data_IF_604698599924
#
_entry.id   IF_604698599924
#
_cell.length_a   1.000
_cell.length_b   1.000
_cell.length_c   1.000
_cell.angle_alpha   90.00
_cell.angle_beta   90.00
_cell.angle_gamma   90.00
#
_symmetry.space_group_name_H-M   'P 1'
#
loop_
_entity.id
_entity.type
_entity.pdbx_description
1 polymer ?
#
# COMPACT_ATOMS: atom_id res chain seq x y z
N UNK A 1 -4.36 2.17 3.01
CA UNK A 1 -5.33 1.14 2.02
C UNK A 1 -3.87 -0.10 2.52
N UNK A 2 -5.17 -1.05 2.05
CA UNK A 2 -3.93 -1.89 3.53
C UNK A 2 -4.03 -1.77 4.65
N UNK A 3 -4.71 -2.59 5.89
CA UNK A 3 -5.20 -2.33 6.96
C UNK A 3 -4.77 -3.94 7.70
N UNK A 4 -4.18 -4.93 7.20
CA UNK A 4 -3.12 -5.63 8.11
C UNK A 4 -1.90 -5.51 8.91
N UNK A 5 -0.91 -5.89 9.23
CA UNK A 5 0.08 -5.79 10.17
C UNK A 5 0.79 -4.61 10.12
N UNK A 6 1.12 -4.31 8.92
CA UNK A 6 1.49 -3.10 7.94
C UNK A 6 1.37 -1.68 8.22
N UNK A 7 -0.38 -2.15 8.03
CA UNK A 7 -1.20 -1.12 7.70
C UNK A 7 -1.60 -0.29 9.18
N UNK A 8 -1.92 -0.99 10.44
CA UNK A 8 -1.73 -1.69 11.41
C UNK A 8 -0.83 -0.59 11.84
N UNK A 9 0.41 -1.13 11.57
CA UNK A 9 1.96 -0.27 12.48
C UNK A 9 2.03 1.14 12.23
N UNK A 10 1.57 1.97 10.58
CA UNK A 10 1.67 2.78 10.11
C UNK A 10 0.69 3.64 10.62
N UNK A 11 -0.76 3.18 10.85
CA UNK A 11 -1.93 4.17 11.29
C UNK A 11 -1.45 3.89 13.23
N UNK A 12 -1.26 3.29 13.81
CA UNK A 12 -0.43 3.64 14.97
C UNK A 12 0.52 4.63 15.33
N UNK A 13 1.70 4.66 14.51
CA UNK A 13 2.02 5.37 14.16
C UNK A 13 1.86 6.85 13.60
N UNK A 14 0.86 7.01 13.37
CA UNK A 14 0.34 8.05 12.60
C UNK A 14 -0.59 9.19 14.01
N UNK A 15 -0.95 8.00 14.63
CA UNK A 15 -2.12 8.68 15.89
C UNK A 15 -1.75 9.61 16.65
N UNK A 16 -0.60 10.06 17.05
CA UNK A 16 -0.53 11.28 17.52
C UNK A 16 -0.35 12.52 16.62
N UNK A 17 -0.31 12.59 15.69
CA UNK A 17 -0.36 13.31 14.66
C UNK A 17 -1.95 14.20 13.89
N UNK A 18 -2.94 13.85 14.87
CA UNK A 18 -4.52 14.03 14.98
C UNK A 18 -5.03 14.18 13.62
N UNK A 19 -4.67 12.75 12.60
CA UNK A 19 -4.80 13.00 11.58
C UNK A 19 -6.20 11.95 11.75
N UNK A 20 -7.40 11.90 10.68
CA UNK A 20 -8.01 11.23 10.79
C UNK A 20 -7.53 9.82 10.04
N UNK A 21 -8.03 8.64 10.26
CA UNK A 21 -7.47 7.50 9.80
C UNK A 21 -8.46 6.41 9.49
N UNK A 22 -9.24 6.52 7.85
CA UNK A 22 -9.64 5.92 7.03
C UNK A 22 -8.89 4.42 6.64
N UNK A 23 -9.46 3.25 7.03
CA UNK A 23 -8.88 2.10 6.39
C UNK A 23 -10.05 1.33 5.16
N UNK A 24 -8.82 0.77 4.03
CA UNK A 24 -9.82 0.23 3.24
C UNK A 24 -9.15 -1.52 3.21
N UNK A 25 -9.50 -2.61 3.05
CA UNK A 25 -9.59 -3.72 3.67
C UNK A 25 -10.43 -4.91 2.45
N UNK A 26 -10.25 -6.16 2.17
CA UNK A 26 -10.94 -6.93 1.61
C UNK A 26 -12.59 -7.35 2.34
N UNK A 27 -12.72 -6.53 3.62
CA UNK A 27 -13.67 -6.97 4.89
C UNK A 27 -13.58 -5.79 5.17
N UNK A 28 -15.11 -4.88 5.19
CA UNK A 28 -14.93 -4.15 6.35
C UNK A 28 -15.18 -4.59 7.78
N UNK A 29 -14.38 -4.02 9.06
CA UNK A 29 -14.73 -4.31 10.84
C UNK A 29 -14.09 -3.01 11.12
N UNK A 30 -14.40 -3.29 12.29
CA UNK A 30 -13.85 -2.46 13.50
C UNK A 30 -12.34 -2.61 13.91
N UNK A 31 -11.44 -1.78 13.57
CA UNK A 31 -10.00 -2.20 13.87
C UNK A 31 -9.57 -0.45 14.39
N UNK A 32 -8.88 -0.27 15.82
CA UNK A 32 -8.53 0.98 16.11
C UNK A 32 -7.17 0.71 15.57
N UNK A 33 -6.39 1.76 15.20
CA UNK A 33 -6.82 3.38 15.36
C UNK A 33 -7.53 3.68 14.44
N UNK A 34 -7.81 3.28 13.50
CA UNK A 34 -8.79 3.19 12.29
C UNK A 34 -10.18 3.87 12.97
N UNK A 35 -10.36 4.89 11.97
CA UNK A 35 -12.07 5.73 12.68
C UNK A 35 -13.42 4.27 12.11
N UNK A 36 -13.15 4.12 10.90
CA UNK A 36 -13.46 2.87 10.34
C UNK A 36 -12.40 1.76 9.32
N UNK A 37 -12.98 0.69 9.13
CA UNK A 37 -11.83 0.08 8.12
C UNK A 37 -13.75 -0.22 7.15
N UNK A 38 -13.42 -0.36 5.87
CA UNK A 38 -14.70 -0.17 5.03
C UNK A 38 -13.87 -1.00 3.50
N UNK A 39 -14.66 -1.72 3.24
CA UNK A 39 -14.46 -2.97 1.59
C UNK A 39 -14.34 -1.94 1.24
N UNK A 40 -13.20 -2.48 -0.48
CA UNK A 40 -12.90 -2.28 -1.41
C UNK A 40 -13.95 -1.49 -2.35
N UNK A 41 -15.05 -1.71 -2.28
CA UNK A 41 -16.14 -1.62 -2.97
C UNK A 41 -16.32 0.32 -2.93
N UNK A 42 -15.80 0.77 -1.41
CA UNK A 42 -15.88 2.14 -0.97
C UNK A 42 -14.51 2.69 -1.48
N UNK A 43 -13.73 2.35 -2.15
CA UNK A 43 -12.19 3.00 -2.65
C UNK A 43 -12.31 4.32 -3.40
N UNK A 44 -13.31 4.09 -4.37
CA UNK A 44 -13.38 5.40 -5.06
C UNK A 44 -13.83 6.53 -4.37
N UNK A 45 -15.07 6.50 -3.30
CA UNK A 45 -15.59 7.76 -2.50
C UNK A 45 -14.87 8.23 -1.56
N UNK A 46 -13.71 6.99 -1.24
CA UNK A 46 -13.02 7.87 -0.12
C UNK A 46 -11.26 8.36 -0.54
N UNK A 47 -11.06 8.05 -1.56
CA UNK A 47 -10.05 8.90 -2.34
C UNK A 47 -10.74 10.08 -2.72
N UNK A 48 -12.25 10.85 -3.00
CA UNK A 48 -12.21 11.83 -2.95
C UNK A 48 -12.14 12.75 -1.69
N UNK A 49 -12.02 11.94 -0.19
CA UNK A 49 -11.60 12.99 0.86
C UNK A 49 -10.73 12.42 1.17
N UNK A 50 -9.61 12.05 0.90
CA UNK A 50 -8.44 11.60 1.19
C UNK A 50 -7.35 12.87 1.03
N UNK A 51 -6.56 13.22 2.02
CA UNK A 51 -5.72 14.41 1.48
C UNK A 51 -4.12 13.49 1.07
N UNK A 52 -4.71 12.45 2.13
CA UNK A 52 -3.04 11.17 1.82
C UNK A 52 -3.71 9.56 1.50
N UNK A 53 -3.26 8.93 0.13
CA UNK A 53 -3.46 8.03 0.30
C UNK A 53 -2.00 6.94 0.20
N UNK A 54 -2.34 6.23 1.39
CA UNK A 54 -0.88 5.27 1.75
C UNK A 54 -1.17 3.66 1.37
N UNK A 55 -1.20 3.64 -0.42
CA UNK A 55 -0.79 1.66 -0.49
C UNK A 55 -0.07 0.77 -0.12
N UNK A 56 -0.50 -0.11 1.04
CA UNK A 56 0.18 -1.08 1.21
C UNK A 56 -0.50 -2.61 1.04
N UNK A 57 -1.27 -2.95 0.15
CA UNK A 57 -2.04 -3.77 -0.21
C UNK A 57 -1.38 -4.50 -1.36
N UNK A 58 -1.34 -6.36 -0.95
CA UNK A 58 -0.34 -7.38 -1.83
C UNK A 58 -0.96 -7.04 -2.91
N UNK A 59 0.04 -7.90 -3.62
CA UNK A 59 -0.09 -8.12 -5.07
C UNK A 59 -1.03 -9.38 -4.71
N UNK A 60 -1.87 -8.94 -5.70
CA UNK A 60 -3.46 -9.81 -6.17
C UNK A 60 -4.35 -9.61 -7.52
N UNK A 61 -4.59 -10.82 -8.25
CA UNK A 61 -5.49 -10.13 -9.34
C UNK A 61 -6.90 -8.89 -8.86
N UNK A 62 -6.99 -9.20 -7.68
CA UNK A 62 -8.01 -7.81 -7.56
C UNK A 62 -7.25 -6.41 -6.98
N UNK A 63 -6.00 -6.64 -6.82
CA UNK A 63 -5.58 -4.93 -6.54
C UNK A 63 -4.44 -4.91 -7.38
N UNK A 64 -4.32 -5.86 -8.55
CA UNK A 64 -4.10 -5.00 -9.82
C UNK A 64 -4.43 -3.72 -10.25
N UNK A 65 -3.71 -2.63 -10.92
CA UNK A 65 -4.73 -1.69 -11.53
C UNK A 65 -5.70 -1.15 -10.93
N UNK A 66 -5.76 -1.08 -9.49
CA UNK A 66 -6.50 -0.28 -8.70
C UNK A 66 -6.39 0.98 -8.78
N UNK A 67 -5.43 1.69 -9.13
CA UNK A 67 -5.25 3.23 -9.33
C UNK A 67 -4.71 3.59 -11.04
N UNK A 68 -5.94 3.40 -11.72
CA UNK A 68 -5.94 3.87 -12.67
C UNK A 68 -6.52 5.27 -12.98
N UNK A 69 -6.77 5.35 -14.32
CA UNK A 69 -7.02 7.21 -14.39
C UNK A 69 -8.26 7.75 -13.68
N UNK A 70 -9.13 6.76 -13.51
CA UNK A 70 -10.28 7.01 -12.74
C UNK A 70 -10.19 7.51 -11.09
N UNK A 71 -9.14 6.37 -10.37
CA UNK A 71 -8.97 6.73 -9.42
C UNK A 71 -8.10 7.73 -8.80
N UNK A 72 -7.41 8.60 -10.47
CA UNK A 72 -6.41 9.66 -9.81
C UNK A 72 -7.28 10.66 -9.79
N UNK A 73 -8.14 10.72 -11.00
CA UNK A 73 -8.88 11.70 -11.37
C UNK A 73 -10.36 12.45 -9.88
N UNK A 74 -10.34 10.99 -9.15
CA UNK A 74 -11.60 11.08 -7.82
C UNK A 74 -10.49 11.66 -6.67
N UNK A 75 -9.54 11.78 -6.40
CA UNK A 75 -8.53 12.28 -5.36
C UNK A 75 -9.08 14.18 -5.37
N UNK A 76 -8.26 14.70 -4.18
CA UNK A 76 -8.02 15.61 -4.68
C UNK A 76 -6.49 16.88 -4.95
N UNK A 77 -7.03 17.26 -5.88
CA UNK A 77 -5.51 18.30 -6.71
C UNK A 77 -4.89 18.18 -5.24
N UNK A 78 -5.16 18.69 -3.95
CA UNK A 78 -4.01 18.47 -3.12
C UNK A 78 -3.26 17.18 -2.44
N UNK A 79 -4.53 16.43 -2.94
CA UNK A 79 -3.57 14.97 -2.26
C UNK A 79 -2.48 14.04 -2.66
N UNK A 80 -1.73 13.45 -1.61
CA UNK A 80 -0.62 12.85 -2.36
C UNK A 80 -1.12 11.29 -2.01
N UNK A 81 -0.28 10.79 -3.15
CA UNK A 81 -0.19 9.15 -3.39
C UNK A 81 1.12 8.94 -2.85
N UNK A 82 1.10 7.74 -1.44
CA UNK A 82 1.75 6.95 -1.69
C UNK A 82 2.03 5.48 -1.84
N UNK A 83 3.22 5.30 -2.76
CA UNK A 83 3.01 3.48 -2.79
C UNK A 83 4.09 2.75 -2.28
N UNK A 84 3.76 2.27 -1.14
CA UNK A 84 5.06 1.25 -0.47
C UNK A 84 4.17 -0.51 -0.30
N UNK A 85 3.42 -0.33 -1.27
CA UNK A 85 2.69 -1.82 -1.61
C UNK A 85 3.08 -2.62 -3.13
N UNK A 86 2.79 -2.59 -3.64
CA UNK A 86 3.05 -3.46 -5.33
C UNK A 86 2.74 -2.40 -6.00
N UNK A 87 4.18 -2.33 -7.09
CA UNK A 87 4.25 -1.50 -8.51
C UNK A 87 3.03 -1.31 -8.91
N UNK A 88 2.25 -3.03 -9.25
CA UNK A 88 1.06 -3.02 -10.01
C UNK A 88 0.13 -3.24 -9.89
N UNK A 89 -0.18 -2.38 -8.85
CA UNK A 89 -1.37 -1.22 -8.40
C UNK A 89 -1.55 -0.42 -8.94
N UNK A 90 -0.44 0.65 -9.67
CA UNK A 90 -0.61 1.66 -10.24
C UNK A 90 -0.39 1.19 -11.49
N UNK A 91 -1.34 1.74 -12.40
CA UNK A 91 -1.44 2.30 -13.84
C UNK A 91 -0.55 3.51 -14.14
N UNK A 92 1.03 2.97 -14.54
CA UNK A 92 2.18 4.37 -14.23
C UNK A 92 1.87 5.74 -15.08
N UNK A 93 1.31 5.42 -16.66
CA UNK A 93 1.01 6.10 -17.43
C UNK A 93 -0.06 7.06 -16.87
N UNK A 94 -0.70 6.46 -16.03
CA UNK A 94 -2.36 7.20 -15.56
C UNK A 94 -1.59 8.46 -14.32
N UNK A 95 -0.67 7.84 -13.60
CA UNK A 95 -0.20 8.24 -12.34
C UNK A 95 0.67 9.54 -12.99
N UNK A 96 1.42 9.33 -13.90
CA UNK A 96 2.43 10.51 -14.59
C UNK A 96 1.38 11.10 -15.32
N UNK A 97 0.59 10.88 -16.02
CA UNK A 97 -0.67 11.89 -16.55
C UNK A 97 -1.57 13.02 -15.67
N UNK A 98 -1.67 12.12 -14.27
CA UNK A 98 -2.21 12.60 -13.20
C UNK A 98 -1.42 13.84 -12.43
N UNK A 99 -0.41 13.78 -12.59
CA UNK A 99 0.66 14.41 -11.85
C UNK A 99 1.58 15.85 -12.89
N UNK A 100 0.90 15.14 -13.97
CA UNK A 100 1.51 16.72 -15.57
C UNK A 100 0.06 17.42 -15.16
N UNK A 101 -0.97 16.80 -15.09
CA UNK A 101 -2.46 17.55 -14.89
C UNK A 101 -2.78 18.24 -13.77
N UNK A 102 -1.67 17.85 -13.07
CA UNK A 102 -2.13 18.38 -11.54
C UNK A 102 -3.29 18.13 -10.74
N UNK A 103 -4.01 16.92 -11.16
CA UNK A 103 -4.64 16.12 -10.58
C UNK A 103 -4.67 15.65 -9.21
N UNK A 104 -3.36 15.40 -8.71
CA UNK A 104 -2.99 15.43 -7.25
C UNK A 104 -1.66 16.06 -7.41
N UNK A 105 -1.49 16.32 -6.08
CA UNK A 105 -0.70 17.11 -5.86
C UNK A 105 1.42 16.74 -6.02
N UNK A 106 1.27 15.68 -5.21
CA UNK A 106 2.37 14.62 -5.86
C UNK A 106 2.40 13.26 -5.47
N UNK A 107 3.57 12.23 -5.92
CA UNK A 107 3.37 10.89 -5.48
C UNK A 107 4.54 10.35 -4.93
N UNK A 108 5.02 9.36 -3.89
CA UNK A 108 6.02 8.45 -3.36
C UNK A 108 5.91 7.57 -4.09
N UNK A 109 6.87 7.02 -4.80
CA UNK A 109 6.83 5.72 -5.12
C UNK A 109 8.06 4.76 -5.00
N UNK A 110 8.11 3.38 -4.14
CA UNK A 110 8.94 2.99 -3.68
C UNK A 110 8.91 1.36 -4.21
N UNK A 111 7.77 1.29 -4.82
CA UNK A 111 7.66 -0.03 -5.09
C UNK A 111 6.94 0.18 -7.39
N UNK A 112 7.81 -0.44 -8.06
CA UNK A 112 7.69 -0.56 -9.37
C UNK A 112 6.96 -1.59 -10.37
N UNK A 113 6.05 -1.53 -11.59
CA UNK A 113 5.80 -2.60 -11.86
C UNK A 113 6.88 -3.71 -12.06
N UNK A 114 8.29 -2.74 -12.62
CA UNK A 114 9.23 -4.09 -13.39
C UNK A 114 10.47 -2.87 -12.50
N UNK A 115 11.15 -3.67 -11.49
CA UNK A 115 12.32 -3.62 -10.90
C UNK A 115 13.98 -4.11 -10.78
N UNK A 116 15.02 -3.79 -11.16
CA UNK A 116 15.01 -2.21 -11.01
C UNK A 116 14.57 -1.67 -12.17
N UNK A 117 14.07 0.06 -11.91
CA UNK A 117 13.53 0.62 -12.71
C UNK A 117 13.93 0.98 -13.95
N UNK A 118 13.50 0.67 -15.12
CA UNK A 118 14.40 0.84 -16.73
C UNK A 118 15.12 2.01 -16.52
N UNK A 119 15.87 2.46 -17.13
CA UNK A 119 16.54 3.75 -17.39
C UNK A 119 15.82 5.03 -18.59
N UNK A 120 14.89 4.34 -19.00
CA UNK A 120 13.78 4.67 -19.75
C UNK A 120 12.57 4.99 -19.33
N UNK A 121 12.33 5.00 -18.16
CA UNK A 121 11.19 4.88 -17.48
C UNK A 121 10.43 6.23 -17.11
N UNK A 122 9.46 6.61 -17.69
CA UNK A 122 8.41 8.07 -17.18
C UNK A 122 8.65 8.56 -16.17
N UNK A 123 8.55 7.67 -15.61
CA UNK A 123 8.71 8.34 -13.43
C UNK A 123 10.01 8.77 -13.78
N UNK A 124 11.33 8.87 -14.26
CA UNK A 124 12.40 9.34 -13.93
C UNK A 124 12.21 10.92 -14.19
N UNK A 125 10.98 11.22 -15.09
CA UNK A 125 10.63 12.98 -15.39
C UNK A 125 9.89 13.32 -15.27
N UNK A 126 8.88 12.37 -14.45
CA UNK A 126 7.73 12.88 -13.98
C UNK A 126 7.35 14.13 -12.99
N UNK A 127 6.59 15.08 -12.83
CA UNK A 127 6.54 15.70 -12.18
C UNK A 127 6.13 15.45 -10.63
N UNK A 128 6.47 16.18 -9.65
CA UNK A 128 6.09 16.04 -7.98
C UNK A 128 6.17 14.70 -8.06
N UNK A 129 6.81 13.76 -8.70
CA UNK A 129 7.32 12.65 -8.16
C UNK A 129 8.34 12.22 -7.52
N UNK A 130 8.88 11.48 -5.91
CA UNK A 130 9.44 10.98 -5.55
C UNK A 130 10.16 9.59 -5.35
N UNK A 131 10.64 9.38 -6.14
CA UNK A 131 11.20 7.52 -6.25
C UNK A 131 12.02 7.06 -5.13
N UNK A 132 11.75 5.90 -4.93
CA UNK A 132 12.87 4.74 -3.54
C UNK A 132 12.78 4.11 -4.25
N UNK A 133 14.28 2.83 -3.97
CA UNK A 133 14.20 2.21 -4.28
C UNK A 133 14.08 0.30 -3.71
N UNK A 134 12.58 0.65 -3.35
CA UNK A 134 11.99 -0.81 -3.39
C UNK A 134 12.85 -0.82 -1.56
N UNK A 135 12.68 0.04 -0.87
CA UNK A 135 13.17 0.02 0.73
C UNK A 135 12.80 0.62 1.43
N UNK A 136 11.14 0.77 1.39
CA UNK A 136 10.53 1.24 2.51
C UNK A 136 10.46 0.51 3.87
N UNK A 137 10.66 -0.96 3.96
CA UNK A 137 10.64 -1.69 4.47
C UNK A 137 11.67 -3.11 4.65
N UNK A 138 13.18 -2.80 4.57
CA UNK A 138 13.93 -4.08 4.24
C UNK A 138 13.87 -4.99 5.46
N UNK A 139 13.98 -6.14 5.01
CA UNK A 139 13.72 -7.07 6.60
C UNK A 139 14.93 -7.09 6.75
N UNK A 140 14.82 -7.24 8.26
CA UNK A 140 15.73 -7.77 9.34
C UNK A 140 16.29 -8.91 9.59
N UNK A 141 17.25 -9.27 9.21
CA UNK A 141 17.87 -10.69 9.39
C UNK A 141 17.64 -11.56 10.88
N UNK A 142 17.94 -10.63 11.89
CA UNK A 142 18.09 -11.51 12.85
C UNK A 142 16.39 -11.38 12.95
N UNK A 143 15.19 -10.77 13.16
CA UNK A 143 13.80 -11.13 13.53
C UNK A 143 13.55 -12.13 12.19
N UNK A 144 13.78 -12.05 11.13
CA UNK A 144 13.36 -13.12 10.59
C UNK A 144 14.12 -14.60 10.97
N UNK A 145 14.90 -14.84 11.07
CA UNK A 145 16.06 -15.72 11.88
C UNK A 145 14.86 -16.22 13.24
N UNK A 146 14.64 -15.03 14.27
CA UNK A 146 14.12 -15.86 14.88
C UNK A 146 12.37 -15.87 14.75
N UNK A 147 11.93 -15.53 13.71
CA UNK A 147 10.37 -15.45 13.40
C UNK A 147 10.43 -17.44 12.75
N UNK A 148 11.52 -17.56 11.70
CA UNK A 148 11.54 -19.14 11.58
C UNK A 148 11.85 -19.98 12.35
N UNK A 149 12.50 -19.99 14.07
CA UNK A 149 12.75 -20.62 14.71
C UNK A 149 11.40 -21.07 15.25
N UNK A 150 11.17 -19.92 15.81
CA UNK A 150 9.95 -20.57 16.51
C UNK A 150 8.96 -21.19 15.21
N UNK A 151 8.75 -20.35 14.23
CA UNK A 151 7.64 -21.70 13.57
C UNK A 151 8.07 -22.83 12.83
N UNK A 152 9.72 -22.96 13.20
CA UNK A 152 10.00 -24.79 12.74
C UNK A 152 9.67 -25.30 14.50
N UNK A 153 9.23 -24.45 15.62
CA UNK A 153 9.12 -25.47 16.70
C UNK A 153 7.53 -25.33 17.15
N UNK A 154 6.75 -24.86 16.53
CA UNK A 154 5.45 -24.68 16.22
C UNK A 154 5.24 -25.77 15.21
N UNK A 155 5.64 -26.11 14.28
CA UNK A 155 5.55 -26.74 13.07
C UNK A 155 5.85 -28.52 13.85
N UNK A 156 7.13 -28.52 14.55
CA UNK A 156 7.07 -29.96 15.29
C UNK A 156 6.53 -30.33 16.04
N UNK A 157 5.46 -29.30 16.80
CA UNK A 157 4.39 -29.60 17.42
C UNK A 157 3.14 -29.72 17.45
N UNK A 158 3.01 -29.50 15.93
CA UNK A 158 1.44 -29.24 15.03
C UNK A 158 0.74 -28.37 15.52
N UNK A 159 1.58 -27.55 15.99
CA UNK A 159 0.81 -25.99 16.32
C UNK A 159 0.72 -25.11 15.41
N UNK A 160 -0.16 -23.89 14.96
CA UNK A 160 -0.68 -22.81 13.74
C UNK A 160 0.85 -22.39 14.05
N UNK A 161 1.13 -21.65 12.91
CA UNK A 161 2.30 -21.30 12.35
C UNK A 161 1.60 -19.87 12.52
N UNK A 162 2.88 -18.70 12.90
CA UNK A 162 2.68 -17.44 12.20
C UNK A 162 2.96 -16.82 11.27
N UNK A 163 1.98 -16.32 10.47
CA UNK A 163 2.34 -15.40 9.12
C UNK A 163 2.07 -16.29 8.37
N UNK A 164 1.31 -17.67 8.95
CA UNK A 164 0.64 -18.30 7.36
C UNK A 164 -0.16 -17.79 6.22
N UNK A 165 0.12 -17.89 5.45
CA UNK A 165 -0.54 -17.43 3.86
C UNK A 165 -2.08 -18.25 3.74
N UNK A 166 -3.13 -17.97 3.22
CA UNK A 166 -3.80 -18.60 2.62
C UNK A 166 -3.89 -18.63 1.35
N UNK A 167 -3.59 -19.56 0.75
CA UNK A 167 -3.18 -19.68 -1.07
C UNK A 167 -4.26 -19.22 -1.81
N UNK A 168 -5.17 -20.08 -1.20
CA UNK A 168 -7.01 -19.87 -2.23
C UNK A 168 -7.25 -18.02 -1.99
N UNK A 169 -6.37 -17.22 -0.95
CA UNK A 169 -7.03 -15.56 -0.93
C UNK A 169 -5.74 -14.93 -1.40
N UNK A 170 -4.53 -15.61 -2.07
CA UNK A 170 -3.12 -15.09 -2.27
C UNK A 170 -2.42 -14.21 -1.50
N UNK A 171 -2.55 -13.90 -0.01
CA UNK A 171 -2.05 -13.15 1.02
C UNK A 171 -1.88 -13.72 2.08
#
# INVERSE_FOLDING_TARGET
MGCGDIGQAVAEFLQPFAVELTGIASQARQQAPFSKVLAMGALAAQLASADYVVNLLPDTPATQNIYDAKAFAAMQASAVFINAGRGVAVVDADLVSALQQQQIASAVIDVCRQEPLPAGHMFWGAPNLLLTGHSSAPTQPALMAQLFIDNLQRFNNGERLHGAVDFARGY
#
